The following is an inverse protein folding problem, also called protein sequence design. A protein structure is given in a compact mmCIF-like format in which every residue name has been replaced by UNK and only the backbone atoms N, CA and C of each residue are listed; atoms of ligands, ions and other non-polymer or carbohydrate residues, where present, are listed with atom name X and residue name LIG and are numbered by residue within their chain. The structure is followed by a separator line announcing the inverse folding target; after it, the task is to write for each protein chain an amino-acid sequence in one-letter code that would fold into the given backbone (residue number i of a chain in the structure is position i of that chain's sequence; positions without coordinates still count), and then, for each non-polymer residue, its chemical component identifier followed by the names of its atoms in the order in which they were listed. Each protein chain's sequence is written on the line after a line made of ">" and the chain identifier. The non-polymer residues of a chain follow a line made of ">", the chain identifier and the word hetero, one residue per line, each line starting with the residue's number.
data_IF_948691968134
#
_entry.id   IF_948691968134
#
_cell.length_a   1.000
_cell.length_b   1.000
_cell.length_c   1.000
_cell.angle_alpha   90.00
_cell.angle_beta   90.00
_cell.angle_gamma   90.00
#
_symmetry.space_group_name_H-M   'P 1'
#
loop_
_entity.id
_entity.type
_entity.pdbx_description
1 polymer ?
#
# COMPACT_ATOMS: atom_id res chain seq x y z
N UNK A 1 13.28 -7.97 3.80
CA UNK A 1 12.85 -6.49 3.93
C UNK A 1 12.50 -6.11 5.52
N UNK A 2 12.80 -5.52 6.25
CA UNK A 2 12.34 -5.11 7.61
C UNK A 2 11.28 -4.10 7.93
N UNK A 3 10.03 -4.27 8.29
CA UNK A 3 9.24 -3.49 8.25
C UNK A 3 9.24 -3.10 10.40
N UNK A 4 8.80 -1.62 10.44
CA UNK A 4 8.90 -1.01 11.39
C UNK A 4 7.57 0.19 11.69
N UNK A 5 6.50 -0.68 12.55
CA UNK A 5 5.40 -0.09 12.70
C UNK A 5 6.18 1.63 13.12
N UNK A 6 5.36 2.71 12.87
CA UNK A 6 5.58 3.95 13.04
C UNK A 6 4.41 4.60 14.11
N UNK A 7 3.21 4.26 13.80
CA UNK A 7 2.04 4.63 14.34
C UNK A 7 0.85 3.79 13.51
N UNK A 8 -0.41 3.26 14.11
CA UNK A 8 -1.46 2.42 13.68
C UNK A 8 -2.25 2.78 14.52
N UNK A 9 -3.92 3.34 13.51
CA UNK A 9 -4.83 3.60 14.20
C UNK A 9 -6.03 2.90 13.79
N UNK A 10 -6.55 2.25 14.53
CA UNK A 10 -7.76 1.14 13.76
C UNK A 10 -9.16 1.77 14.25
N UNK A 11 -8.99 2.29 15.48
CA UNK A 11 -10.63 2.88 15.89
C UNK A 11 -11.17 4.39 15.17
N UNK A 12 -10.42 5.03 14.48
CA UNK A 12 -10.29 5.95 13.64
C UNK A 12 -11.39 5.27 12.13
N UNK A 13 -12.10 6.24 11.83
CA UNK A 13 -12.53 5.94 10.32
C UNK A 13 -11.91 7.40 9.31
N UNK A 14 -10.98 7.48 8.69
CA UNK A 14 -10.76 6.22 8.18
C UNK A 14 -9.49 5.45 9.03
N UNK A 15 -8.73 4.35 9.21
CA UNK A 15 -8.16 3.48 9.05
C UNK A 15 -6.51 3.94 9.03
N UNK A 16 -5.88 4.23 9.61
CA UNK A 16 -4.17 4.69 9.20
C UNK A 16 -3.19 4.09 9.85
N UNK A 17 -2.21 4.02 9.29
CA UNK A 17 -1.21 2.83 9.39
C UNK A 17 -0.27 3.63 9.06
N UNK A 18 1.15 3.67 9.75
CA UNK A 18 2.75 4.01 9.20
C UNK A 18 3.59 3.36 9.73
N UNK A 19 4.50 3.27 8.44
CA UNK A 19 5.80 2.17 8.77
C UNK A 19 6.41 2.60 7.84
N UNK A 20 7.76 2.47 8.92
CA UNK A 20 9.14 2.54 8.22
C UNK A 20 10.15 1.20 7.43
N UNK A 21 10.12 0.67 6.05
CA UNK A 21 10.29 -0.32 5.39
C UNK A 21 11.89 -0.35 5.29
N UNK A 22 12.25 -1.08 5.37
CA UNK A 22 13.98 -1.29 5.05
C UNK A 22 14.47 -2.83 4.55
N UNK A 23 15.73 -2.23 4.06
CA UNK A 23 15.80 -3.65 2.83
C UNK A 23 16.32 -3.27 1.69
N UNK A 24 17.41 -3.69 0.77
CA UNK A 24 17.90 -3.64 -0.49
C UNK A 24 16.75 -3.38 -1.52
N UNK A 25 16.90 -2.06 -2.16
CA UNK A 25 15.98 -1.88 -2.84
C UNK A 25 14.16 -1.57 -2.87
N UNK A 26 13.82 -1.62 -1.39
CA UNK A 26 12.70 -1.53 -1.05
C UNK A 26 11.96 -0.16 -1.31
N UNK A 27 12.66 1.15 -1.83
CA UNK A 27 11.86 2.07 -2.13
C UNK A 27 11.27 1.77 -3.41
N UNK A 28 12.53 1.11 -4.59
CA UNK A 28 11.96 0.61 -5.99
C UNK A 28 11.16 -0.55 -5.86
N UNK A 29 10.77 -1.45 -5.23
CA UNK A 29 9.91 -1.79 -5.08
C UNK A 29 8.73 -1.48 -4.79
N UNK A 30 8.58 -1.06 -4.02
CA UNK A 30 7.28 -0.18 -2.93
C UNK A 30 6.89 1.01 -3.78
N UNK A 31 7.68 2.42 -4.53
CA UNK A 31 7.57 3.12 -5.16
C UNK A 31 6.41 3.22 -6.03
N UNK A 32 6.05 1.39 -6.74
CA UNK A 32 5.10 1.48 -8.01
C UNK A 32 4.19 0.79 -6.94
N UNK A 33 3.64 1.01 -5.31
CA UNK A 33 2.60 0.91 -4.87
C UNK A 33 2.38 2.12 -4.68
N UNK A 34 2.55 3.47 -4.72
CA UNK A 34 2.10 4.52 -4.42
C UNK A 34 0.77 5.55 -5.20
N UNK A 35 -0.33 4.98 -5.00
CA UNK A 35 -2.09 5.44 -5.18
C UNK A 35 -2.85 4.68 -4.26
N UNK A 36 -4.02 4.92 -5.37
CA UNK A 36 -5.10 4.26 -4.94
C UNK A 36 -5.15 2.42 -4.83
N UNK A 37 -5.97 2.06 -4.16
CA UNK A 37 -5.85 0.70 -3.97
C UNK A 37 -7.50 0.33 -3.88
N UNK A 38 -8.40 -0.14 -4.41
CA UNK A 38 -9.50 -0.56 -4.59
C UNK A 38 -9.81 -2.43 -4.16
N UNK A 39 -10.60 -2.72 -3.23
CA UNK A 39 -10.59 -3.89 -2.98
C UNK A 39 -12.28 -4.14 -3.41
N UNK A 40 -12.58 -5.29 -3.51
CA UNK A 40 -14.40 -5.34 -4.42
C UNK A 40 -14.36 -6.66 -3.70
N UNK A 41 -15.33 -6.81 -2.29
CA UNK A 41 -16.41 -7.47 -1.70
C UNK A 41 -17.59 -8.06 -2.36
N UNK A 42 -18.30 -9.02 -2.85
CA UNK A 42 -19.49 -9.34 -3.48
C UNK A 42 -20.48 -9.21 -2.27
N UNK A 43 -21.13 -8.32 -2.56
CA UNK A 43 -22.75 -8.27 -1.38
C UNK A 43 -23.32 -9.27 -1.45
N UNK A 44 -24.20 -9.53 -0.64
CA UNK A 44 -25.34 -11.10 -0.66
C UNK A 44 -25.98 -10.94 -1.95
N UNK A 45 -26.55 -10.13 -2.62
CA UNK A 45 -26.59 -10.56 -4.11
C UNK A 45 -26.05 -11.12 -5.19
N UNK A 46 -24.61 -11.21 -5.16
CA UNK A 46 -23.71 -11.15 -5.73
C UNK A 46 -23.26 -10.50 -7.16
N UNK A 47 -24.33 -9.29 -7.82
CA UNK A 47 -24.90 -8.93 -8.66
C UNK A 47 -23.92 -7.39 -8.57
N UNK A 48 -23.34 -7.34 -7.35
CA UNK A 48 -23.07 -5.85 -6.80
C UNK A 48 -21.88 -6.33 -5.92
N UNK A 49 -20.89 -5.15 -6.31
CA UNK A 49 -19.84 -4.63 -5.21
C UNK A 49 -19.27 -4.03 -4.14
N UNK A 50 -19.26 -4.22 -3.08
CA UNK A 50 -18.71 -3.30 -1.98
C UNK A 50 -17.17 -2.99 -2.13
N UNK A 51 -17.05 -1.68 -2.43
CA UNK A 51 -15.36 -1.49 -2.55
C UNK A 51 -14.84 -0.66 -1.25
N UNK A 52 -14.03 -0.81 -0.90
CA UNK A 52 -13.38 -0.77 0.09
C UNK A 52 -11.59 0.01 -0.50
N UNK A 53 -11.70 1.15 0.11
CA UNK A 53 -10.58 2.16 -0.97
C UNK A 53 -9.36 2.48 -0.32
N UNK A 54 -7.99 2.24 0.02
CA UNK A 54 -6.65 2.79 0.72
C UNK A 54 -5.79 3.07 -0.24
N UNK A 55 -5.98 4.27 0.35
CA UNK A 55 -4.54 5.64 -0.37
C UNK A 55 -3.37 5.13 0.31
N UNK A 56 -2.36 4.51 -0.43
CA UNK A 56 -1.12 4.11 0.19
C UNK A 56 -0.18 5.08 -0.62
N UNK A 57 0.89 5.83 0.29
CA UNK A 57 1.68 6.76 -0.26
C UNK A 57 2.92 5.97 0.80
N UNK A 58 3.86 6.52 -0.66
CA UNK A 58 5.36 5.79 -0.51
C UNK A 58 6.31 7.44 -0.41
N UNK A 59 7.44 7.55 0.34
CA UNK A 59 8.19 8.28 0.20
C UNK A 59 9.66 7.74 0.35
N UNK A 60 11.11 7.86 0.10
CA UNK A 60 12.01 7.88 0.31
C UNK A 60 11.99 8.42 1.45
N UNK A 61 13.01 7.66 2.06
CA UNK A 61 13.77 8.06 3.43
C UNK A 61 14.72 8.57 3.41
N UNK A 62 15.45 10.13 3.68
CA UNK A 62 16.60 11.11 3.56
C UNK A 62 17.25 10.19 4.41
N UNK A 63 18.52 10.78 3.44
CA UNK A 63 20.22 10.27 4.34
C UNK A 63 20.40 11.42 5.53
N UNK A 64 19.62 10.97 6.38
CA UNK A 64 19.34 12.49 7.94
C UNK A 64 20.31 11.10 8.71
N UNK A 65 20.92 11.29 10.04
CA UNK A 65 20.92 10.17 11.13
C UNK A 65 19.78 10.65 11.90
N UNK A 66 19.78 9.42 12.47
CA UNK A 66 18.38 9.04 13.20
C UNK A 66 18.35 8.02 14.79
N UNK A 67 18.59 8.74 15.27
CA UNK A 67 18.67 7.98 16.38
C UNK A 67 17.06 7.63 17.64
N UNK A 68 16.66 6.66 17.20
CA UNK A 68 15.78 5.98 17.76
C UNK A 68 14.39 6.20 16.99
N UNK A 69 13.43 5.79 17.54
CA UNK A 69 11.81 5.57 16.96
C UNK A 69 11.27 7.02 16.64
N UNK A 70 11.29 7.98 18.05
CA UNK A 70 11.03 9.09 18.14
C UNK A 70 11.40 10.02 16.87
N UNK A 71 12.74 9.83 16.72
CA UNK A 71 12.89 10.96 15.38
C UNK A 71 12.57 9.88 14.04
N UNK A 72 12.55 9.02 14.06
CA UNK A 72 11.86 7.74 12.77
C UNK A 72 10.26 8.62 12.76
N UNK A 73 9.71 8.99 13.42
CA UNK A 73 8.13 9.21 13.51
C UNK A 73 8.27 10.49 13.12
N UNK A 74 9.07 11.53 13.55
CA UNK A 74 9.77 13.07 13.33
C UNK A 74 9.56 13.48 11.49
N UNK A 75 10.54 12.22 11.25
CA UNK A 75 10.94 12.55 10.20
C UNK A 75 9.90 11.90 8.97
N UNK A 76 9.36 10.71 9.51
CA UNK A 76 8.03 10.13 8.48
C UNK A 76 7.25 11.30 8.84
N UNK A 77 6.35 11.90 9.60
CA UNK A 77 5.85 13.28 9.12
C UNK A 77 5.95 14.07 8.20
N UNK A 78 7.57 14.61 8.66
CA UNK A 78 8.32 15.40 7.63
C UNK A 78 7.66 15.19 6.22
N UNK A 79 8.27 13.95 6.09
CA UNK A 79 8.34 13.55 4.32
C UNK A 79 7.14 13.37 3.82
N UNK A 80 5.99 13.08 4.81
CA UNK A 80 4.34 13.37 4.29
C UNK A 80 4.23 14.57 4.01
N UNK A 81 4.29 15.10 4.74
CA UNK A 81 3.61 16.48 4.97
C UNK A 81 4.31 17.70 3.69
N UNK A 82 5.84 16.82 3.33
CA UNK A 82 6.26 17.64 1.57
C UNK A 82 5.43 17.72 0.68
N UNK A 83 4.47 16.49 0.89
CA UNK A 83 3.81 16.21 -0.23
C UNK A 83 2.34 16.99 -0.67
N UNK A 84 2.86 17.84 -1.49
CA UNK A 84 1.76 18.84 -2.37
C UNK A 84 0.74 18.22 -3.22
N UNK A 85 0.63 16.66 -3.49
CA UNK A 85 -0.60 16.36 -4.12
C UNK A 85 0.05 14.74 -3.73
N UNK A 86 -1.44 14.03 -3.58
CA UNK A 86 -1.24 12.57 -3.34
C UNK A 86 -1.68 12.18 -4.51
N UNK A 87 -0.84 11.06 -5.10
CA UNK A 87 -1.34 10.41 -6.77
C UNK A 87 -2.83 9.88 -6.49
N UNK A 88 -3.46 10.02 -6.74
CA UNK A 88 -4.79 9.65 -6.90
C UNK A 88 -5.23 8.24 -7.85
N UNK A 89 -4.08 8.08 -8.68
CA UNK A 89 -4.23 7.44 -9.62
C UNK A 89 -4.68 5.70 -9.09
N UNK A 90 -5.23 4.99 -9.79
CA UNK A 90 -5.78 3.62 -9.52
C UNK A 90 -4.35 2.86 -10.04
N UNK A 91 -3.77 2.24 -8.67
CA UNK A 91 -2.65 1.33 -8.88
C UNK A 91 -2.93 -0.12 -9.07
N UNK A 92 -3.76 -0.67 -7.78
CA UNK A 92 -4.34 -1.94 -7.93
C UNK A 92 -5.92 -2.04 -7.52
N UNK A 93 -6.22 -3.03 -7.99
CA UNK A 93 -7.91 -3.98 -7.56
C UNK A 93 -7.66 -5.07 -7.49
N UNK A 94 -8.07 -5.30 -6.51
CA UNK A 94 -8.22 -6.57 -5.63
C UNK A 94 -9.53 -7.42 -5.78
N UNK A 95 -10.28 -8.40 -6.11
CA UNK A 95 -11.15 -9.09 -5.70
C UNK A 95 -11.17 -10.66 -5.10
N UNK A 96 -11.46 -11.25 -4.39
CA UNK A 96 -11.43 -12.28 -3.91
C UNK A 96 -12.69 -13.32 -4.44
N UNK A 97 -13.36 -12.76 -4.62
CA UNK A 97 -15.15 -13.56 -4.79
C UNK A 97 -15.98 -13.19 -5.94
N UNK A 98 -16.65 -13.56 -6.71
CA UNK A 98 -16.81 -15.22 -7.04
C UNK A 98 -15.57 -15.33 -7.44
N UNK A 99 -14.09 -14.77 -8.18
CA UNK A 99 -13.31 -15.33 -8.31
C UNK A 99 -11.98 -14.38 -8.34
N UNK A 100 -11.10 -15.43 -7.79
CA UNK A 100 -9.80 -14.38 -7.15
C UNK A 100 -9.35 -13.36 -8.53
N UNK A 101 -9.05 -12.14 -8.11
CA UNK A 101 -8.58 -11.20 -9.75
C UNK A 101 -7.44 -9.95 -8.85
N UNK A 102 -6.63 -9.93 -9.31
CA UNK A 102 -6.18 -8.75 -8.85
C UNK A 102 -5.19 -8.53 -10.53
N UNK A 103 -5.65 -6.99 -10.19
CA UNK A 103 -4.95 -5.97 -11.74
C UNK A 103 -4.14 -5.12 -10.93
N UNK A 104 -3.11 -4.91 -12.03
CA UNK A 104 -2.01 -4.10 -11.72
C UNK A 104 -2.12 -3.14 -12.68
N UNK A 105 -2.40 -2.16 -12.40
CA UNK A 105 -2.42 -0.96 -13.44
C UNK A 105 -1.02 -0.11 -13.94
N UNK A 106 -0.44 -0.10 -12.82
CA UNK A 106 0.58 0.34 -13.24
C UNK A 106 1.89 -0.40 -14.31
N UNK A 107 1.73 -1.88 -14.37
CA UNK A 107 2.54 -2.67 -14.91
C UNK A 107 1.64 -3.93 -16.12
N UNK A 108 0.51 -3.15 -16.12
CA UNK A 108 -0.81 -3.89 -16.93
C UNK A 108 -1.04 -5.60 -17.08
N UNK A 109 -0.73 -5.88 -15.64
CA UNK A 109 -0.95 -7.41 -15.77
C UNK A 109 -2.30 -7.71 -14.85
N UNK A 110 -2.59 -8.66 -15.02
CA UNK A 110 -3.63 -9.30 -13.95
C UNK A 110 -3.39 -10.76 -13.72
N UNK A 111 -4.04 -11.07 -12.52
CA UNK A 111 -3.43 -12.85 -11.76
C UNK A 111 -4.30 -13.16 -11.49
N UNK A 112 -4.70 -14.18 -10.84
CA UNK A 112 -5.97 -14.98 -10.09
C UNK A 112 -5.19 -15.54 -8.84
N UNK A 113 -3.91 -15.60 -8.73
CA UNK A 113 -2.91 -16.03 -7.51
C UNK A 113 -3.28 -14.73 -6.50
N UNK A 114 -4.25 -14.36 -5.96
CA UNK A 114 -4.68 -13.26 -4.86
C UNK A 114 -3.50 -13.73 -3.97
N UNK A 115 -3.39 -15.14 -3.26
CA UNK A 115 -2.36 -15.11 -1.81
C UNK A 115 -1.18 -14.93 -2.26
N UNK A 116 -0.70 -14.94 -3.16
CA UNK A 116 1.05 -15.12 -3.74
C UNK A 116 1.12 -13.50 -3.60
N UNK A 117 -0.42 -12.37 -3.53
CA UNK A 117 0.82 -11.17 -3.70
C UNK A 117 0.19 -10.64 -2.28
N UNK A 118 -0.77 -11.39 -1.39
CA UNK A 118 -0.88 -11.32 -0.07
C UNK A 118 -0.25 -10.89 0.70
N UNK A 119 0.67 -12.54 0.50
CA UNK A 119 1.90 -12.61 0.79
C UNK A 119 3.08 -12.04 0.03
N UNK A 120 3.51 -10.76 -0.19
CA UNK A 120 4.00 -9.59 -0.85
C UNK A 120 4.52 -9.73 -1.71
N UNK A 121 4.74 -11.31 -2.72
CA UNK A 121 5.13 -11.47 -3.59
C UNK A 121 4.78 -10.66 -4.84
N UNK A 122 4.11 -9.63 -5.22
CA UNK A 122 3.58 -8.86 -6.31
C UNK A 122 4.76 -8.57 -7.23
N UNK A 123 6.05 -8.54 -6.69
CA UNK A 123 7.26 -7.77 -7.61
C UNK A 123 8.01 -8.87 -8.75
N UNK A 124 7.06 -10.61 -8.40
CA UNK A 124 7.24 -11.84 -8.99
C UNK A 124 5.92 -11.52 -10.12
N UNK A 125 5.48 -10.65 -10.49
CA UNK A 125 4.39 -10.72 -11.73
C UNK A 125 4.91 -9.46 -12.65
N UNK A 126 5.02 -9.97 -14.31
CA UNK A 126 5.36 -9.18 -15.06
C UNK A 126 4.89 -9.79 -15.94
#
# INVERSE_FOLDING_TARGET
>A
MRLVVLEEKTDLAPYYFVAAVSGFGSYMILSEENGLHIYEQPKNNQRSFQRFNVMVTVQPQPYLPIHGLSELVKQAESCFAAIMKRKSNVVRHYRENPSPLVRDHRRNWRSGRIDRIFDGNFDLFS
#
